data_IF_562062107050
#
_entry.id   IF_562062107050
#
_cell.length_a   1.000
_cell.length_b   1.000
_cell.length_c   1.000
_cell.angle_alpha   90.00
_cell.angle_beta   90.00
_cell.angle_gamma   90.00
#
_symmetry.space_group_name_H-M   'P 1'
#
loop_
_entity.id
_entity.type
_entity.pdbx_description
1 polymer ?
#
# COMPACT_ATOMS: atom_id res chain seq x y z
N UNK A 1 -3.40 31.69 -10.58
CA UNK A 1 -4.14 31.37 -9.20
C UNK A 1 -4.45 32.74 -8.72
N UNK A 2 -5.62 32.84 -7.95
CA UNK A 2 -5.80 33.73 -7.62
C UNK A 2 -4.85 34.45 -6.18
N UNK A 3 -4.26 35.64 -6.33
CA UNK A 3 -3.91 36.39 -5.38
C UNK A 3 -4.14 36.47 -3.83
N UNK A 4 -5.05 35.79 -3.74
CA UNK A 4 -6.02 36.11 -1.96
C UNK A 4 -5.73 34.52 -1.98
N UNK A 5 -4.82 33.13 -2.16
CA UNK A 5 -4.21 32.31 -1.09
C UNK A 5 -2.93 32.59 -1.26
N UNK A 6 -2.14 33.07 -1.82
CA UNK A 6 -0.59 33.66 -1.85
C UNK A 6 -0.59 34.75 -0.48
N UNK A 7 -1.94 35.67 -0.02
CA UNK A 7 -1.75 36.41 0.90
C UNK A 7 -2.14 35.60 2.18
N UNK A 8 -3.10 34.51 1.93
CA UNK A 8 -3.59 33.98 3.04
C UNK A 8 -2.51 33.08 3.85
N UNK A 9 -1.69 32.42 2.69
CA UNK A 9 -0.29 31.02 3.56
C UNK A 9 0.65 32.44 4.09
N UNK A 10 0.92 34.01 3.42
CA UNK A 10 1.91 34.59 4.11
C UNK A 10 1.41 35.77 5.30
N UNK A 11 0.35 35.26 5.17
CA UNK A 11 -0.85 35.87 6.68
C UNK A 11 -0.43 34.70 7.86
N UNK A 12 -0.52 33.66 7.26
CA UNK A 12 -0.11 32.61 8.43
C UNK A 12 1.25 32.27 8.90
N UNK A 13 1.96 32.64 7.99
CA UNK A 13 3.82 32.31 7.80
C UNK A 13 4.69 33.71 8.73
N UNK A 14 3.39 34.91 8.52
CA UNK A 14 4.21 36.36 9.57
C UNK A 14 4.52 35.84 10.91
N UNK A 15 3.52 35.14 11.61
CA UNK A 15 3.48 34.94 13.41
C UNK A 15 4.59 33.69 13.36
N UNK A 16 4.42 32.88 12.38
CA UNK A 16 5.53 32.12 12.80
C UNK A 16 7.40 32.45 12.51
N UNK A 17 7.53 33.37 11.33
CA UNK A 17 8.51 33.84 11.50
C UNK A 17 9.16 35.05 12.70
N UNK A 18 8.24 35.48 13.66
CA UNK A 18 8.25 36.17 14.63
C UNK A 18 8.41 34.82 15.60
N UNK A 19 8.17 33.69 15.75
CA UNK A 19 8.98 33.05 16.79
C UNK A 19 9.55 32.18 16.47
N UNK A 20 10.29 32.18 15.26
CA UNK A 20 11.57 31.40 14.68
C UNK A 20 13.10 31.99 14.77
N UNK A 21 12.95 33.33 14.84
CA UNK A 21 14.15 34.28 14.93
C UNK A 21 14.65 33.97 16.72
N UNK A 22 15.65 33.60 17.17
CA UNK A 22 16.05 33.22 18.50
C UNK A 22 16.60 34.30 19.34
N UNK A 23 15.76 34.92 20.13
CA UNK A 23 16.19 35.47 21.64
C UNK A 23 17.21 34.50 21.96
N UNK A 24 17.90 35.83 23.12
CA UNK A 24 19.01 34.82 23.92
C UNK A 24 18.38 33.65 24.35
N UNK A 25 18.51 32.27 24.53
CA UNK A 25 17.79 30.93 24.77
C UNK A 25 18.85 30.42 25.76
N UNK A 26 17.90 30.10 26.94
CA UNK A 26 19.05 29.06 27.52
C UNK A 26 19.09 27.85 27.43
N UNK A 27 19.85 27.47 27.76
CA UNK A 27 19.62 25.84 27.41
C UNK A 27 18.73 24.93 27.68
N UNK A 28 17.36 24.78 28.78
CA UNK A 28 16.22 24.34 28.47
C UNK A 28 15.37 24.79 27.83
N UNK A 29 15.11 25.92 26.91
CA UNK A 29 14.33 26.65 26.46
C UNK A 29 14.77 25.98 25.02
N UNK A 30 15.96 25.44 24.95
CA UNK A 30 16.54 24.99 23.42
C UNK A 30 15.97 23.63 23.02
N UNK A 31 15.54 22.70 24.10
CA UNK A 31 15.05 21.45 24.28
C UNK A 31 13.82 21.33 23.99
N UNK A 32 12.98 22.16 24.86
CA UNK A 32 11.46 22.76 24.96
C UNK A 32 11.21 22.97 23.08
N UNK A 33 11.45 23.77 22.78
CA UNK A 33 11.54 24.48 20.89
C UNK A 33 12.01 23.34 19.99
N UNK A 34 13.12 22.44 20.74
CA UNK A 34 13.48 21.34 18.93
C UNK A 34 11.97 20.52 19.26
N UNK A 35 11.29 19.96 20.19
CA UNK A 35 10.00 19.43 20.16
C UNK A 35 8.69 19.92 19.75
N UNK A 36 8.49 21.45 19.73
CA UNK A 36 7.32 22.32 19.11
C UNK A 36 7.96 22.39 17.50
N UNK A 37 9.32 22.54 17.36
CA UNK A 37 9.99 22.79 15.68
C UNK A 37 9.40 21.07 15.12
N UNK A 38 10.37 20.37 15.72
CA UNK A 38 10.00 18.90 14.80
C UNK A 38 8.56 18.73 14.70
N UNK A 39 7.57 19.06 15.60
CA UNK A 39 6.06 19.14 15.36
C UNK A 39 5.59 19.46 14.25
N UNK A 40 5.69 20.82 14.16
CA UNK A 40 5.66 21.91 12.92
C UNK A 40 5.89 21.72 11.30
N UNK A 41 7.54 20.90 11.89
CA UNK A 41 8.12 20.41 10.37
C UNK A 41 7.20 18.90 9.91
N UNK A 42 7.14 18.36 11.20
CA UNK A 42 6.25 16.71 10.13
C UNK A 42 4.44 17.60 10.24
N UNK A 43 3.99 18.75 10.59
CA UNK A 43 2.82 18.86 10.17
C UNK A 43 2.77 19.15 8.62
N UNK A 44 3.74 20.24 8.66
CA UNK A 44 3.86 20.57 7.13
C UNK A 44 4.34 19.61 6.16
N UNK A 45 4.93 18.57 6.27
CA UNK A 45 5.16 17.75 5.89
C UNK A 45 4.22 16.92 5.05
N UNK A 46 2.82 17.03 5.90
CA UNK A 46 1.64 16.11 5.78
C UNK A 46 0.93 17.08 5.38
N UNK A 47 1.17 18.50 5.43
CA UNK A 47 -0.16 19.14 4.42
C UNK A 47 0.57 19.23 3.07
N UNK A 48 1.80 19.21 2.74
CA UNK A 48 2.73 19.19 1.36
C UNK A 48 2.26 17.78 0.73
N UNK A 49 1.97 17.01 1.61
CA UNK A 49 1.86 15.47 0.77
C UNK A 49 0.81 15.44 0.35
N UNK A 50 -0.42 16.18 1.63
CA UNK A 50 -1.55 15.80 1.55
C UNK A 50 -1.97 16.91 -0.11
N UNK A 51 -1.59 18.24 -0.78
CA UNK A 51 -1.72 19.51 -1.44
C UNK A 51 -1.18 18.43 -2.82
N UNK A 52 0.07 17.74 -2.91
CA UNK A 52 0.61 17.15 -3.67
C UNK A 52 -0.24 15.49 -4.17
N UNK A 53 -0.67 15.20 -3.12
CA UNK A 53 -1.52 13.40 -3.16
C UNK A 53 -2.92 14.39 -4.33
N UNK A 54 -3.76 15.90 -4.19
CA UNK A 54 -4.92 16.14 -4.63
C UNK A 54 -4.75 16.20 -6.09
N UNK A 55 -3.41 16.70 -6.48
CA UNK A 55 -2.84 17.25 -7.67
C UNK A 55 -2.41 15.87 -8.20
N UNK A 56 -1.99 15.32 -7.41
CA UNK A 56 -2.07 13.60 -8.28
C UNK A 56 -3.43 13.04 -8.54
N UNK A 57 -4.14 12.93 -8.02
CA UNK A 57 -5.57 12.96 -7.98
C UNK A 57 -6.35 13.32 -9.66
N UNK A 58 -5.83 14.98 -9.31
CA UNK A 58 -6.68 15.72 -10.44
C UNK A 58 -5.85 15.56 -12.17
N UNK A 59 -4.27 14.88 -11.70
CA UNK A 59 -3.83 14.31 -13.17
C UNK A 59 -4.72 13.16 -13.03
N UNK A 60 -4.54 12.22 -12.28
CA UNK A 60 -5.24 10.88 -12.73
C UNK A 60 -6.57 10.94 -13.65
N UNK A 61 -7.69 11.85 -13.06
CA UNK A 61 -9.00 12.07 -13.35
C UNK A 61 -8.27 12.73 -15.24
N UNK A 62 -7.83 13.29 -15.28
CA UNK A 62 -7.11 13.75 -16.23
C UNK A 62 -6.40 12.72 -17.83
N UNK A 63 -6.04 11.55 -16.79
CA UNK A 63 -5.41 10.16 -17.34
C UNK A 63 -4.18 10.64 -17.93
N UNK A 64 -3.20 11.58 -17.40
CA UNK A 64 -2.39 12.40 -17.48
C UNK A 64 -1.25 11.18 -16.52
N UNK A 65 -0.63 10.64 -17.12
CA UNK A 65 0.18 9.21 -16.60
C UNK A 65 1.51 10.11 -15.78
N UNK A 66 1.82 10.86 -16.96
CA UNK A 66 3.64 10.76 -16.81
C UNK A 66 3.26 12.13 -14.91
N UNK A 67 2.07 12.64 -15.40
CA UNK A 67 2.27 14.17 -14.60
C UNK A 67 1.61 13.39 -12.83
N UNK A 68 0.70 12.04 -13.20
CA UNK A 68 0.27 11.06 -11.92
C UNK A 68 1.42 10.51 -11.76
N UNK A 69 2.59 9.94 -11.79
CA UNK A 69 3.46 9.04 -11.09
C UNK A 69 4.57 10.05 -10.56
N UNK A 70 4.70 11.44 -11.24
CA UNK A 70 5.44 12.31 -10.46
C UNK A 70 4.90 13.01 -9.41
N UNK A 71 4.04 12.98 -9.67
CA UNK A 71 2.73 13.37 -8.22
C UNK A 71 2.61 12.36 -7.22
N UNK A 72 3.06 11.55 -7.65
CA UNK A 72 3.06 10.26 -6.59
C UNK A 72 4.34 10.35 -5.87
N UNK A 73 5.01 10.24 -6.90
CA UNK A 73 6.36 10.12 -6.04
C UNK A 73 7.26 11.40 -5.47
N UNK A 74 6.53 12.26 -5.40
CA UNK A 74 6.65 13.78 -4.91
C UNK A 74 6.13 13.60 -3.60
N UNK A 75 4.50 13.28 -3.54
CA UNK A 75 3.71 12.80 -2.08
C UNK A 75 4.40 11.73 -1.09
N UNK A 76 5.04 10.76 -1.81
CA UNK A 76 5.74 9.99 -0.53
C UNK A 76 7.27 10.57 -0.35
N UNK A 77 7.90 11.11 -1.14
CA UNK A 77 8.92 11.85 -1.00
C UNK A 77 8.82 12.84 0.86
N UNK A 78 7.47 13.47 0.22
CA UNK A 78 6.98 15.08 0.96
C UNK A 78 6.47 13.92 2.22
N UNK A 79 6.45 13.20 2.63
CA UNK A 79 5.31 11.90 3.38
C UNK A 79 4.92 10.84 3.30
N UNK A 80 6.20 10.22 3.79
CA UNK A 80 6.15 8.43 3.27
C UNK A 80 5.14 7.55 4.61
N UNK A 81 4.94 8.10 5.51
CA UNK A 81 3.87 7.59 6.47
C UNK A 81 2.64 7.00 5.98
N UNK A 82 1.80 7.84 5.38
CA UNK A 82 0.33 7.64 5.28
C UNK A 82 0.29 6.35 4.22
N UNK A 83 0.08 5.51 4.98
CA UNK A 83 -0.19 3.71 3.76
C UNK A 83 -0.77 4.18 2.17
N UNK A 84 -2.29 4.91 2.54
CA UNK A 84 -2.60 4.87 1.42
C UNK A 84 -2.06 5.94 0.25
N UNK A 85 -1.38 6.75 0.26
CA UNK A 85 -0.44 7.19 -1.00
C UNK A 85 0.45 6.35 -1.47
N UNK A 86 0.90 4.69 -0.83
CA UNK A 86 1.60 3.91 -0.78
C UNK A 86 0.71 3.01 -1.83
N UNK A 87 -0.35 2.51 -1.52
CA UNK A 87 -1.50 1.60 -2.00
C UNK A 87 -2.04 2.36 -3.19
N UNK A 88 -2.95 3.74 -2.77
CA UNK A 88 -3.81 3.85 -3.78
C UNK A 88 -2.63 4.32 -5.29
N UNK A 89 -1.34 5.05 -5.11
CA UNK A 89 -0.23 5.25 -6.20
C UNK A 89 -0.28 4.35 -6.83
N UNK A 90 0.36 3.02 -6.14
CA UNK A 90 0.44 1.57 -6.71
C UNK A 90 -0.76 0.94 -7.69
N UNK A 91 -2.12 1.07 -7.24
CA UNK A 91 -3.13 0.74 -7.47
C UNK A 91 -3.54 1.55 -9.01
N UNK A 92 -3.08 2.92 -8.89
CA UNK A 92 -3.48 3.57 -9.76
C UNK A 92 -2.11 3.42 -11.40
N UNK A 93 -0.77 2.77 -11.01
CA UNK A 93 0.07 2.21 -11.56
C UNK A 93 -0.46 1.01 -12.16
N UNK A 94 -0.86 0.09 -11.67
CA UNK A 94 -0.59 -1.34 -11.81
C UNK A 94 -2.57 -1.84 -12.58
N UNK A 95 -3.00 -0.76 -12.13
CA UNK A 95 -4.33 -1.07 -13.15
C UNK A 95 -5.26 0.03 -14.02
N UNK A 96 -5.20 1.11 -13.68
CA UNK A 96 -5.88 2.61 -14.13
C UNK A 96 -4.24 2.47 -15.57
N UNK A 97 -3.40 2.75 -15.43
CA UNK A 97 -2.70 3.49 -16.10
C UNK A 97 -2.56 2.33 -17.64
N UNK A 98 -2.52 0.51 -17.14
CA UNK A 98 -2.53 0.10 -18.14
C UNK A 98 -3.94 0.03 -19.17
N UNK A 99 -4.89 0.09 -18.17
CA UNK A 99 -6.24 0.18 -18.62
C UNK A 99 -6.74 1.52 -20.16
N UNK A 100 -6.28 2.76 -19.46
CA UNK A 100 -5.71 4.04 -20.27
C UNK A 100 -5.28 3.70 -21.58
N UNK A 101 -4.35 2.69 -21.67
CA UNK A 101 -3.19 2.70 -22.79
C UNK A 101 -3.87 1.23 -23.28
N UNK A 102 -4.79 0.61 -23.06
CA UNK A 102 -4.91 -0.78 -23.77
C UNK A 102 -6.54 -0.71 -24.27
N UNK A 103 -7.45 1.18 -24.57
CA UNK A 103 -8.65 0.94 -24.92
C UNK A 103 -8.31 0.54 -26.05
N UNK A 104 -7.57 0.60 -27.53
CA UNK A 104 -7.53 0.47 -28.61
C UNK A 104 -6.14 -0.33 -29.22
N UNK A 105 -5.06 -0.81 -28.50
CA UNK A 105 -4.39 -1.19 -28.35
C UNK A 105 -4.33 -3.10 -29.10
N UNK A 106 -3.38 -3.25 -29.66
CA UNK A 106 -3.20 -5.08 -29.94
C UNK A 106 -3.01 -5.94 -28.70
N UNK A 107 -3.84 -7.09 -27.77
CA UNK A 107 -3.51 -7.73 -27.11
C UNK A 107 -2.50 -7.64 -26.57
N UNK A 108 -1.23 -8.26 -27.36
CA UNK A 108 0.25 -8.26 -27.50
C UNK A 108 0.72 -6.89 -26.57
N UNK A 109 0.22 -5.55 -27.02
CA UNK A 109 0.73 -4.31 -26.67
C UNK A 109 0.37 -4.14 -25.73
N UNK A 110 -0.95 -4.73 -25.20
CA UNK A 110 -1.71 -4.42 -24.02
C UNK A 110 -1.08 -5.04 -22.87
N UNK A 111 -0.83 -6.39 -22.95
CA UNK A 111 -0.26 -7.33 -22.21
C UNK A 111 1.35 -7.40 -21.74
N UNK A 112 1.96 -6.47 -22.46
CA UNK A 112 3.42 -6.11 -22.04
C UNK A 112 3.39 -4.96 -21.16
N UNK A 113 2.20 -3.74 -21.42
CA UNK A 113 1.87 -2.18 -20.76
C UNK A 113 1.48 -2.74 -19.37
N UNK A 114 0.74 -4.19 -19.41
CA UNK A 114 0.17 -4.74 -18.44
C UNK A 114 0.99 -4.91 -17.18
N UNK A 115 2.10 -5.63 -17.59
CA UNK A 115 3.55 -6.51 -16.88
C UNK A 115 4.22 -5.19 -16.88
N UNK A 116 4.58 -4.06 -17.39
CA UNK A 116 5.67 -3.25 -17.20
C UNK A 116 4.78 -2.45 -16.08
N UNK A 117 3.43 -2.10 -15.88
CA UNK A 117 3.11 -1.13 -14.77
C UNK A 117 3.10 -1.76 -13.98
N UNK A 118 2.66 -3.20 -13.62
CA UNK A 118 2.92 -3.76 -12.38
C UNK A 118 3.97 -4.00 -12.08
N UNK A 119 5.19 -3.84 -12.90
CA UNK A 119 6.69 -3.84 -12.02
C UNK A 119 6.55 -2.99 -11.72
N UNK A 120 6.22 -1.73 -12.39
CA UNK A 120 6.56 -0.40 -11.84
C UNK A 120 5.48 -0.25 -10.37
N UNK A 121 4.54 -0.12 -10.15
CA UNK A 121 3.83 -0.63 -8.86
C UNK A 121 4.33 -1.40 -7.86
N UNK A 122 4.89 -2.46 -8.54
CA UNK A 122 5.79 -3.07 -7.03
C UNK A 122 6.89 -2.43 -6.68
N UNK A 123 7.63 -2.35 -7.38
CA UNK A 123 9.11 -1.38 -7.58
C UNK A 123 8.61 -0.32 -6.42
N UNK A 124 7.45 0.48 -6.43
CA UNK A 124 6.83 1.18 -6.00
C UNK A 124 6.58 0.91 -4.42
N UNK A 125 5.87 0.22 -4.50
CA UNK A 125 5.68 -1.07 -2.51
C UNK A 125 6.77 -1.14 -2.42
N UNK A 126 7.82 -1.64 -2.88
CA UNK A 126 9.14 -2.18 -2.36
C UNK A 126 9.66 -0.91 -1.92
N UNK A 127 10.05 0.39 -2.16
CA UNK A 127 10.31 1.54 -1.52
C UNK A 127 9.22 2.02 -0.37
N UNK A 128 8.13 1.97 -0.59
CA UNK A 128 7.27 1.85 0.46
C UNK A 128 7.69 1.27 2.24
N UNK A 129 7.99 -0.30 1.89
CA UNK A 129 8.77 -1.06 2.62
C UNK A 129 10.10 -0.42 3.35
N UNK A 130 10.89 0.06 2.55
CA UNK A 130 11.71 0.44 2.29
C UNK A 130 11.91 1.74 3.33
N UNK A 131 11.27 2.64 3.37
CA UNK A 131 11.04 3.87 3.94
C UNK A 131 10.57 3.94 5.14
N UNK A 132 9.32 2.56 5.78
CA UNK A 132 8.64 3.07 6.92
C UNK A 132 8.81 1.69 7.34
N UNK A 133 9.15 0.58 6.86
CA UNK A 133 9.42 -1.13 7.39
C UNK A 133 8.26 -1.92 6.60
N UNK A 134 8.18 -2.86 7.02
CA UNK A 134 6.77 -4.37 6.33
C UNK A 134 5.43 -3.76 7.21
N UNK A 135 4.39 -3.61 5.99
CA UNK A 135 3.62 -3.41 6.70
C UNK A 135 2.51 -4.71 5.75
N UNK A 136 1.16 -5.21 6.62
CA UNK A 136 0.67 -6.23 5.74
C UNK A 136 0.22 -6.43 4.50
N UNK A 137 -0.96 -4.93 4.20
CA UNK A 137 -1.39 -3.99 3.53
C UNK A 137 -0.66 -3.91 2.65
N UNK A 138 0.80 -3.73 2.57
CA UNK A 138 1.72 -3.43 1.52
C UNK A 138 1.76 -4.50 0.82
N UNK A 139 2.28 -5.48 1.62
CA UNK A 139 2.85 -6.88 1.42
C UNK A 139 1.31 -7.62 0.31
N UNK A 140 0.38 -7.58 1.08
CA UNK A 140 -1.19 -8.07 0.46
C UNK A 140 -1.13 -6.98 -0.85
N UNK A 141 -1.09 -5.88 -0.84
CA UNK A 141 -1.25 -5.43 -2.66
C UNK A 141 -0.24 -5.99 -3.49
N UNK A 142 0.89 -6.33 -2.69
CA UNK A 142 1.94 -6.84 -3.40
C UNK A 142 1.47 -7.93 -4.27
N UNK A 143 0.96 -8.97 -3.46
CA UNK A 143 0.19 -10.12 -3.71
C UNK A 143 -0.83 -9.96 -4.57
N UNK A 144 -1.40 -8.86 -4.43
CA UNK A 144 -2.93 -8.55 -5.40
C UNK A 144 -2.28 -8.68 -7.14
N UNK A 145 -1.42 -7.69 -6.96
CA UNK A 145 -0.51 -7.01 -7.86
C UNK A 145 -0.21 -8.30 -8.85
N UNK A 146 0.43 -9.20 -8.15
CA UNK A 146 1.29 -10.58 -8.67
C UNK A 146 0.25 -11.41 -9.23
N UNK A 147 -0.98 -11.38 -8.49
CA UNK A 147 -1.81 -12.45 -8.82
C UNK A 147 -2.67 -12.15 -9.85
N UNK A 148 -3.49 -10.77 -9.82
CA UNK A 148 -4.21 -10.20 -10.62
C UNK A 148 -3.42 -9.92 -12.14
N UNK A 149 -2.59 -8.88 -12.27
CA UNK A 149 -1.63 -8.03 -12.87
C UNK A 149 -0.78 -9.14 -13.49
N UNK A 150 -0.15 -9.92 -13.12
CA UNK A 150 0.93 -10.63 -13.84
C UNK A 150 0.52 -12.03 -13.94
N UNK A 151 -0.58 -12.40 -13.48
CA UNK A 151 -0.98 -14.01 -13.37
C UNK A 151 0.09 -14.93 -12.55
N UNK A 152 0.77 -14.36 -11.44
CA UNK A 152 1.93 -15.13 -11.13
C UNK A 152 0.90 -15.59 -9.79
N UNK A 153 0.95 -16.82 -9.88
CA UNK A 153 0.41 -17.22 -8.71
C UNK A 153 1.12 -17.64 -7.51
N UNK A 154 2.18 -18.04 -8.30
CA UNK A 154 3.46 -18.82 -7.03
C UNK A 154 4.14 -17.90 -6.20
N UNK A 155 4.00 -16.48 -7.44
CA UNK A 155 4.83 -15.52 -6.16
C UNK A 155 3.56 -14.69 -5.18
N UNK A 156 2.26 -14.78 -5.95
CA UNK A 156 1.34 -14.19 -4.74
C UNK A 156 0.95 -15.18 -3.92
N UNK A 157 1.03 -16.32 -3.99
CA UNK A 157 1.26 -17.23 -2.70
C UNK A 157 2.28 -17.39 -1.89
N UNK A 158 3.22 -16.93 -2.18
CA UNK A 158 4.83 -16.41 -1.14
C UNK A 158 4.02 -15.36 -0.64
N UNK A 159 3.36 -14.12 -1.31
CA UNK A 159 3.30 -13.07 -0.72
C UNK A 159 1.87 -12.59 0.37
N UNK A 160 0.98 -13.88 -0.14
CA UNK A 160 -0.16 -13.84 1.07
C UNK A 160 0.42 -14.70 2.67
N UNK A 161 1.33 -15.50 2.18
CA UNK A 161 2.05 -16.34 3.31
C UNK A 161 2.79 -15.28 4.24
N UNK A 162 3.93 -14.39 3.66
CA UNK A 162 4.35 -13.19 4.29
C UNK A 162 3.75 -12.27 5.22
N UNK A 163 2.36 -11.71 4.47
CA UNK A 163 1.55 -10.89 4.43
C UNK A 163 0.95 -11.35 6.25
N UNK A 164 0.15 -12.65 5.86
CA UNK A 164 -0.39 -13.35 7.06
C UNK A 164 0.78 -13.65 8.40
N UNK A 165 1.91 -13.61 7.94
CA UNK A 165 2.73 -13.49 9.72
C UNK A 165 3.14 -12.59 9.63
N UNK A 166 2.77 -11.19 9.13
CA UNK A 166 2.98 -9.78 10.34
C UNK A 166 1.51 -9.22 10.92
N UNK A 167 2.41 -8.68 11.99
CA UNK A 167 1.80 -7.91 12.72
C UNK A 167 0.54 -7.40 11.83
N UNK A 168 -0.98 -7.03 12.22
CA UNK A 168 -2.47 -6.91 11.99
C UNK A 168 -2.40 -6.84 10.54
N UNK A 169 -2.43 -8.46 10.51
CA UNK A 169 -2.63 -9.18 8.85
C UNK A 169 -4.15 -9.25 8.91
N UNK A 170 -4.45 -8.65 7.79
CA UNK A 170 -6.11 -9.23 7.54
C UNK A 170 -6.12 -10.91 7.43
N UNK A 171 -7.06 -11.47 8.12
CA UNK A 171 -7.31 -12.88 8.25
C UNK A 171 -7.75 -13.66 6.58
N UNK A 172 -8.00 -13.17 5.65
CA UNK A 172 -8.19 -13.00 4.28
C UNK A 172 -6.72 -13.66 3.85
N UNK A 173 -5.80 -12.91 3.97
CA UNK A 173 -4.76 -13.06 3.47
C UNK A 173 -4.03 -15.04 3.65
N UNK A 174 -4.34 -15.37 4.98
CA UNK A 174 -3.67 -16.36 5.44
C UNK A 174 -4.68 -17.63 4.54
N UNK A 175 -5.88 -17.41 4.34
CA UNK A 175 -7.16 -18.11 3.49
C UNK A 175 -6.68 -18.21 2.09
N UNK A 176 -6.46 -17.01 1.55
CA UNK A 176 -6.26 -16.77 -0.04
C UNK A 176 -4.86 -17.87 -0.15
N UNK A 177 -3.70 -17.26 0.72
CA UNK A 177 -2.10 -18.67 0.57
C UNK A 177 -2.77 -19.99 0.73
N UNK A 178 -3.46 -20.65 1.31
CA UNK A 178 -4.16 -21.96 0.98
C UNK A 178 -5.13 -22.29 0.36
N UNK A 179 -5.67 -21.12 -0.24
CA UNK A 179 -6.40 -21.08 -2.09
C UNK A 179 -5.09 -21.51 -3.17
N UNK A 180 -4.56 -20.57 -3.14
CA UNK A 180 -3.45 -20.57 -3.94
C UNK A 180 -2.58 -22.15 -3.98
N UNK A 181 -2.27 -22.55 -2.81
CA UNK A 181 -1.54 -23.48 -2.41
C UNK A 181 -2.44 -24.39 -3.58
N UNK A 182 -3.40 -25.03 -3.23
CA UNK A 182 -4.63 -25.90 -3.68
C UNK A 182 -4.64 -25.48 -5.19
N UNK A 183 -4.89 -24.37 -5.95
CA UNK A 183 -4.82 -24.07 -7.23
C UNK A 183 -3.53 -25.02 -7.83
N UNK A 184 -2.45 -24.61 -7.16
CA UNK A 184 -1.36 -25.20 -7.86
C UNK A 184 -0.99 -26.60 -7.69
N UNK A 185 -1.79 -27.06 -7.33
CA UNK A 185 -2.16 -28.73 -7.25
C UNK A 185 -1.16 -29.23 -5.97
N UNK A 186 -1.09 -28.27 -4.65
CA UNK A 186 -0.63 -29.00 -3.52
C UNK A 186 -1.18 -28.40 -2.82
N UNK A 187 -2.37 -30.02 -2.82
CA UNK A 187 -3.31 -29.51 -1.26
C UNK A 187 -2.78 -30.22 0.28
N UNK A 188 -2.23 -30.99 -0.40
CA UNK A 188 -1.28 -31.58 1.12
C UNK A 188 -0.83 -30.03 1.80
N UNK A 189 0.06 -29.32 1.10
CA UNK A 189 0.63 -28.57 1.71
C UNK A 189 -0.47 -27.11 2.12
N UNK A 190 -1.81 -26.75 1.32
CA UNK A 190 -2.73 -26.47 1.55
C UNK A 190 -3.67 -26.74 3.23
N UNK A 191 -3.36 -28.59 3.07
CA UNK A 191 -4.35 -28.34 4.48
C UNK A 191 -3.65 -28.62 5.73
N UNK A 192 -1.72 -28.60 5.40
CA UNK A 192 -1.33 -28.19 6.53
C UNK A 192 -1.00 -26.73 7.15
N UNK A 193 -1.52 -25.70 5.83
CA UNK A 193 -1.16 -24.28 6.37
C UNK A 193 -2.33 -24.25 6.90
N UNK A 194 -3.28 -24.72 6.48
CA UNK A 194 -4.71 -24.34 7.11
C UNK A 194 -4.85 -24.76 8.46
N UNK A 195 -4.80 -26.27 8.79
CA UNK A 195 -4.71 -26.79 10.07
C UNK A 195 -3.25 -25.62 10.81
N UNK A 196 -3.00 -25.09 10.72
CA UNK A 196 -1.69 -23.90 11.35
C UNK A 196 -2.47 -23.01 11.95
N UNK A 197 -2.79 -22.37 11.00
CA UNK A 197 -3.67 -21.07 11.34
C UNK A 197 -5.32 -20.87 12.12
N UNK A 198 -5.77 -22.53 11.69
CA UNK A 198 -7.23 -22.53 12.74
C UNK A 198 -6.80 -22.26 13.51
N UNK A 199 -6.54 -22.51 14.97
CA UNK A 199 -6.51 -22.45 16.12
C UNK A 199 -6.06 -21.14 16.37
N UNK A 200 -5.40 -20.03 15.83
CA UNK A 200 -5.41 -18.68 15.90
C UNK A 200 -6.67 -17.32 15.25
N UNK A 201 -7.47 -18.05 14.54
CA UNK A 201 -9.15 -17.75 14.35
C UNK A 201 -9.62 -17.40 15.54
N UNK A 202 -10.00 -16.35 15.61
CA UNK A 202 -11.42 -15.99 17.00
C UNK A 202 -12.68 -16.46 16.34
N UNK A 203 -13.12 -16.85 17.25
CA UNK A 203 -14.80 -17.40 17.09
C UNK A 203 -16.04 -16.22 16.43
N UNK A 204 -15.58 -15.62 17.45
CA UNK A 204 -16.30 -13.96 17.56
C UNK A 204 -16.09 -12.87 16.84
N UNK A 205 -15.52 -13.44 15.30
CA UNK A 205 -14.75 -12.07 14.51
C UNK A 205 -15.63 -12.69 13.01
N UNK A 206 -16.11 -12.17 12.51
CA UNK A 206 -16.76 -12.07 11.16
C UNK A 206 -15.76 -12.23 10.10
N UNK A 207 -14.89 -11.48 10.25
CA UNK A 207 -13.87 -11.25 9.67
C UNK A 207 -12.84 -12.37 9.05
N UNK A 208 -12.67 -12.79 10.24
CA UNK A 208 -11.91 -14.48 10.46
C UNK A 208 -12.59 -15.36 9.64
N UNK A 209 -14.09 -15.59 9.62
CA UNK A 209 -14.18 -16.82 8.81
C UNK A 209 -14.00 -18.11 9.07
N UNK A 210 -14.00 -18.44 10.40
CA UNK A 210 -13.50 -19.43 10.85
C UNK A 210 -14.10 -20.71 10.43
N UNK A 211 -15.53 -20.81 10.01
CA UNK A 211 -16.14 -21.66 9.74
C UNK A 211 -16.10 -22.22 8.40
N UNK A 212 -15.70 -21.33 7.51
CA UNK A 212 -14.97 -21.38 6.31
C UNK A 212 -13.86 -22.19 6.24
N UNK A 213 -13.12 -21.66 6.97
CA UNK A 213 -11.71 -22.36 6.93
C UNK A 213 -11.63 -23.90 7.47
N UNK A 214 -12.58 -24.47 8.21
CA UNK A 214 -13.05 -25.49 9.10
C UNK A 214 -13.73 -26.14 7.52
N UNK A 215 -14.50 -25.95 6.69
CA UNK A 215 -15.28 -26.43 6.18
C UNK A 215 -14.08 -26.79 4.80
N UNK A 216 -12.95 -25.74 4.67
CA UNK A 216 -11.97 -25.97 3.64
C UNK A 216 -11.19 -26.94 4.07
N UNK A 217 -10.86 -27.08 5.30
CA UNK A 217 -9.96 -27.99 6.17
C UNK A 217 -10.62 -29.98 5.37
N UNK A 218 -11.83 -29.71 5.82
CA UNK A 218 -12.15 -30.87 5.58
C UNK A 218 -12.56 -31.37 4.27
N UNK A 219 -12.39 -30.25 3.33
CA UNK A 219 -12.81 -30.54 2.02
C UNK A 219 -11.35 -31.02 1.59
N UNK A 220 -10.44 -30.10 1.98
CA UNK A 220 -9.05 -31.18 1.86
C UNK A 220 -8.36 -31.95 2.04
N UNK A 221 -9.06 -32.61 3.53
CA UNK A 221 -9.15 -33.83 4.42
C UNK A 221 -9.41 -34.98 3.33
N UNK A 222 -10.68 -34.91 1.97
CA UNK A 222 -11.02 -36.12 1.23
C UNK A 222 -10.25 -35.71 0.26
N UNK A 223 -9.77 -34.79 -0.29
CA UNK A 223 -9.25 -34.79 -1.94
C UNK A 223 -7.60 -35.53 -1.19
N UNK A 224 -6.95 -35.46 0.06
CA UNK A 224 -5.43 -35.75 0.07
C UNK A 224 -6.16 -37.05 0.41
N UNK A 225 -6.75 -37.46 0.90
CA UNK A 225 -6.82 -39.24 1.30
C UNK A 225 -7.68 -39.97 0.02
N UNK A 226 -7.67 -39.28 -1.16
CA UNK A 226 -8.75 -40.13 -2.02
C UNK A 226 -7.30 -40.01 -3.45
N UNK A 227 -6.18 -39.72 -2.69
CA UNK A 227 -4.89 -39.68 -4.02
C UNK A 227 -3.83 -40.63 -3.38
#
# INVERSE_FOLDING_TARGET
>A
MPPVVLVAILSVLRPLEARLLPGPASPDAALAGSGETIAVLGGLRTVVAGGLWLRANLAWERRDEGKTTTLLQLTVAADDRPLTFWLNGARMMAYDFPAWRSADAPAAVGERNRREQAQAALAFLERGIHARGPAAEIVVEMANIRLRALGDREGAARLFRQAAELPGAPYYAARIHGELLRELGRPAEALAWLRQIQPGLPENEPAAQRAVVLARIKGLEQEVAGK
#
